data_IF_033803158567
#
_entry.id   IF_033803158567
#
_cell.length_a   1.000
_cell.length_b   1.000
_cell.length_c   1.000
_cell.angle_alpha   90.00
_cell.angle_beta   90.00
_cell.angle_gamma   90.00
#
_symmetry.space_group_name_H-M   'P 1'
#
loop_
_entity.id
_entity.type
_entity.pdbx_description
1 polymer ?
#
# COMPACT_ATOMS: atom_id res chain seq x y z
N UNK A 1 10.52 -20.38 19.01
CA UNK A 1 10.15 -19.80 18.07
C UNK A 1 8.29 -20.21 18.11
N UNK A 2 8.07 -19.09 18.70
CA UNK A 2 6.37 -19.22 18.83
C UNK A 2 5.64 -18.27 17.56
N UNK A 3 5.45 -18.91 16.48
CA UNK A 3 4.87 -18.53 15.00
C UNK A 3 3.39 -18.06 15.90
N UNK A 4 2.86 -17.60 16.37
CA UNK A 4 1.90 -16.81 16.51
C UNK A 4 1.44 -15.83 15.12
N UNK A 5 0.71 -16.56 13.90
CA UNK A 5 0.43 -15.61 13.07
C UNK A 5 -0.89 -14.92 13.37
N UNK A 6 -0.51 -13.74 14.17
CA UNK A 6 -1.59 -12.98 14.70
C UNK A 6 -2.34 -12.53 13.51
N UNK A 7 -3.64 -12.77 13.71
CA UNK A 7 -4.67 -12.11 12.87
C UNK A 7 -5.02 -10.76 12.31
N UNK A 8 -4.21 -10.57 11.51
CA UNK A 8 -4.01 -9.22 11.16
C UNK A 8 -5.36 -8.99 10.75
N UNK A 9 -5.97 -7.86 11.72
CA UNK A 9 -7.22 -7.15 11.49
C UNK A 9 -7.06 -5.76 10.41
N UNK A 10 -7.42 -5.52 9.49
CA UNK A 10 -7.05 -4.39 8.85
C UNK A 10 -8.30 -3.86 8.28
N UNK A 11 -9.25 -4.06 9.18
CA UNK A 11 -10.85 -3.32 9.16
C UNK A 11 -10.20 -1.59 10.69
N UNK A 12 -9.51 -2.14 11.21
CA UNK A 12 -8.84 -0.99 12.29
C UNK A 12 -8.44 0.22 11.49
N UNK A 13 -8.33 0.25 10.15
CA UNK A 13 -7.37 0.83 9.20
C UNK A 13 -8.26 1.87 8.75
N UNK A 14 -8.24 3.18 8.97
CA UNK A 14 -9.03 4.40 7.93
C UNK A 14 -8.85 4.07 6.63
N UNK A 15 -10.33 4.24 6.25
CA UNK A 15 -10.30 3.73 4.54
C UNK A 15 -9.74 4.59 3.69
N UNK A 16 -9.10 5.65 3.83
CA UNK A 16 -7.72 6.45 2.94
C UNK A 16 -6.40 5.64 3.42
N UNK A 17 -6.48 5.24 4.23
CA UNK A 17 -4.78 5.28 4.77
C UNK A 17 -3.94 5.09 3.74
N UNK A 18 -4.38 4.47 2.72
CA UNK A 18 -3.43 4.00 1.17
C UNK A 18 -2.85 5.53 0.76
N UNK A 19 -3.31 6.13 1.11
CA UNK A 19 -3.26 8.01 0.61
C UNK A 19 -3.00 9.02 1.10
N UNK A 20 -2.59 8.57 2.41
CA UNK A 20 -2.01 9.60 3.34
C UNK A 20 -0.88 9.77 3.19
N UNK A 21 -0.65 10.84 3.35
CA UNK A 21 1.23 12.17 2.83
C UNK A 21 1.16 12.89 4.26
N UNK A 22 2.55 13.02 4.42
CA UNK A 22 2.93 13.72 4.98
C UNK A 22 2.34 14.02 6.75
N UNK A 23 2.19 15.02 7.00
CA UNK A 23 1.75 14.85 8.36
C UNK A 23 0.63 14.04 8.76
N UNK A 24 -0.59 13.86 7.74
CA UNK A 24 -1.42 12.82 7.88
C UNK A 24 -1.39 11.66 8.30
N UNK A 25 0.16 11.30 7.27
CA UNK A 25 0.54 9.96 7.78
C UNK A 25 1.27 9.57 9.07
N UNK A 26 2.07 11.01 9.39
CA UNK A 26 2.80 11.07 10.20
C UNK A 26 1.95 11.08 11.44
N UNK A 27 0.73 12.08 11.67
CA UNK A 27 -0.16 11.89 12.73
C UNK A 27 -0.53 10.06 13.09
N UNK A 28 -1.04 9.73 11.95
CA UNK A 28 -1.21 8.00 12.02
C UNK A 28 -0.24 7.30 12.57
N UNK A 29 0.91 7.14 11.99
CA UNK A 29 1.94 6.41 12.83
C UNK A 29 2.17 7.14 14.45
N UNK A 30 2.31 8.22 14.33
CA UNK A 30 2.49 8.38 15.86
C UNK A 30 1.44 7.51 16.78
N UNK A 31 -0.07 7.88 16.46
CA UNK A 31 -1.28 7.14 16.86
C UNK A 31 -0.81 5.38 17.02
N UNK A 32 -0.32 4.70 15.65
CA UNK A 32 -0.26 3.33 16.32
C UNK A 32 1.08 2.47 16.13
N UNK A 33 1.90 3.48 16.27
CA UNK A 33 3.20 2.95 16.33
C UNK A 33 4.17 3.40 17.62
N UNK A 34 3.69 5.37 17.53
CA UNK A 34 4.43 6.06 18.82
C UNK A 34 5.13 7.13 17.67
N UNK A 35 5.14 7.31 18.85
CA UNK A 35 6.10 9.17 18.55
C UNK A 35 7.68 8.73 18.03
N UNK A 36 8.39 7.61 18.72
CA UNK A 36 10.12 7.22 17.71
C UNK A 36 9.72 7.07 16.49
N UNK A 37 8.36 6.27 16.28
CA UNK A 37 8.47 5.43 15.07
C UNK A 37 8.05 6.43 14.26
N UNK A 38 6.85 7.60 14.33
CA UNK A 38 6.59 8.50 13.47
C UNK A 38 7.78 9.54 13.10
N UNK A 39 8.74 10.07 13.83
CA UNK A 39 9.90 10.98 13.85
C UNK A 39 11.08 10.37 13.16
N UNK A 40 10.93 8.72 13.33
CA UNK A 40 11.92 8.20 12.70
C UNK A 40 11.87 7.93 11.39
N UNK A 41 10.41 7.94 10.72
CA UNK A 41 9.72 8.00 8.98
C UNK A 41 10.34 9.24 8.75
N UNK A 42 9.83 10.32 9.06
CA UNK A 42 9.99 11.42 9.27
C UNK A 42 11.51 12.43 8.76
N UNK A 43 12.32 11.56 9.50
CA UNK A 43 14.18 12.21 9.28
C UNK A 43 14.24 11.43 8.23
N UNK A 44 14.10 10.14 7.82
CA UNK A 44 13.83 9.13 6.29
C UNK A 44 12.88 9.95 5.09
N UNK A 45 12.28 11.04 5.37
CA UNK A 45 11.30 11.62 4.11
C UNK A 45 10.60 10.67 3.96
N UNK A 46 10.20 9.55 4.56
CA UNK A 46 9.09 8.02 4.63
C UNK A 46 7.85 8.74 5.18
N UNK A 47 7.86 9.46 3.91
CA UNK A 47 5.96 10.49 4.62
C UNK A 47 4.69 9.60 3.77
N UNK A 48 5.15 8.60 3.48
CA UNK A 48 3.65 7.46 2.66
C UNK A 48 3.44 6.00 2.87
N UNK A 49 2.46 5.98 2.79
CA UNK A 49 2.51 3.95 2.68
C UNK A 49 3.02 3.45 1.91
N UNK A 50 2.93 4.13 1.10
CA UNK A 50 4.21 3.94 -0.46
C UNK A 50 5.45 3.29 -0.18
N UNK A 51 6.07 4.40 0.28
CA UNK A 51 7.30 4.82 0.60
C UNK A 51 8.28 3.80 1.32
N UNK A 52 7.15 3.91 2.73
CA UNK A 52 7.31 3.05 4.24
C UNK A 52 7.60 1.34 3.39
N UNK A 53 6.66 1.24 3.02
CA UNK A 53 6.60 -0.07 1.98
C UNK A 53 7.36 -0.27 0.81
N UNK A 54 8.13 0.31 0.66
CA UNK A 54 9.40 0.10 -0.49
C UNK A 54 10.68 0.18 0.36
N UNK A 55 10.51 0.59 1.85
CA UNK A 55 11.92 0.92 2.80
C UNK A 55 12.02 -0.80 2.87
N UNK A 56 13.28 -1.07 2.67
CA UNK A 56 13.63 -2.41 3.04
C UNK A 56 13.97 -2.32 4.58
N UNK A 57 14.62 -1.67 5.22
CA UNK A 57 14.78 -1.38 6.53
C UNK A 57 14.60 -0.03 6.99
N UNK A 58 13.64 0.03 8.32
CA UNK A 58 13.71 1.32 8.36
C UNK A 58 14.51 2.08 9.90
N UNK A 59 15.46 0.72 10.27
CA UNK A 59 16.53 1.61 11.02
C UNK A 59 17.75 1.69 10.64
N UNK A 60 18.28 1.51 9.43
CA UNK A 60 19.23 1.45 9.42
C UNK A 60 20.25 2.40 9.11
N UNK A 61 19.83 4.01 9.30
CA UNK A 61 20.23 4.99 9.46
C UNK A 61 20.41 5.28 10.65
N UNK A 62 20.26 4.47 11.96
CA UNK A 62 20.38 4.89 13.53
C UNK A 62 21.99 4.04 13.11
N UNK A 63 22.95 3.65 12.59
CA UNK A 63 23.88 3.26 12.38
C UNK A 63 25.05 4.29 11.83
N UNK A 64 24.03 5.61 11.78
CA UNK A 64 24.74 7.18 11.22
C UNK A 64 25.55 7.66 11.77
N UNK A 65 26.23 8.46 11.81
CA UNK A 65 27.04 9.49 12.34
C UNK A 65 26.80 10.82 12.18
N UNK A 66 25.93 11.06 12.50
CA UNK A 66 25.13 12.64 12.61
C UNK A 66 24.68 13.11 13.80
N UNK A 67 24.80 14.87 14.14
CA UNK A 67 24.02 15.38 14.85
C UNK A 67 22.37 15.20 14.88
N UNK A 68 22.27 15.22 14.02
CA UNK A 68 20.69 14.97 13.92
C UNK A 68 20.37 13.78 14.63
N UNK A 69 20.74 12.43 13.94
CA UNK A 69 20.63 11.66 14.42
C UNK A 69 20.90 10.98 16.29
N UNK A 70 21.84 12.10 16.21
CA UNK A 70 22.11 11.97 17.88
C UNK A 70 21.08 12.58 18.51
N UNK A 71 20.48 13.71 18.41
CA UNK A 71 19.83 14.44 18.92
C UNK A 71 18.37 13.66 19.23
N UNK A 72 18.27 13.10 17.66
CA UNK A 72 17.04 12.10 17.75
C UNK A 72 17.05 11.08 18.67
N UNK A 73 18.07 10.09 18.83
CA UNK A 73 18.49 8.99 19.65
C UNK A 73 18.28 9.19 21.19
N UNK A 74 18.51 10.59 21.46
CA UNK A 74 19.00 11.11 22.47
C UNK A 74 17.30 11.33 22.97
N UNK A 75 16.69 12.25 22.53
CA UNK A 75 15.25 12.13 22.60
C UNK A 75 13.86 11.14 22.89
N UNK A 76 13.96 10.05 22.31
CA UNK A 76 13.76 8.89 22.20
C UNK A 76 14.36 7.67 22.95
N UNK A 77 15.28 8.16 23.67
CA UNK A 77 16.36 7.37 24.43
C UNK A 77 16.53 6.21 24.05
N UNK A 78 17.29 6.05 22.78
CA UNK A 78 18.63 5.13 22.49
C UNK A 78 19.49 5.31 22.62
N UNK A 79 19.87 5.97 22.91
CA UNK A 79 21.33 6.33 23.84
C UNK A 79 21.60 5.34 24.64
N UNK A 80 22.57 4.40 24.98
CA UNK A 80 23.37 3.62 25.87
C UNK A 80 24.24 5.14 26.62
N UNK A 81 24.59 4.23 28.04
CA UNK A 81 25.51 5.39 28.99
C UNK A 81 27.25 5.33 27.94
N UNK A 82 27.07 4.55 27.36
CA UNK A 82 29.12 4.14 26.23
C UNK A 82 28.98 4.79 24.82
N UNK A 83 28.10 5.20 24.79
CA UNK A 83 27.68 6.23 23.35
C UNK A 83 26.97 5.30 22.24
N UNK A 84 27.06 4.08 22.34
CA UNK A 84 26.17 3.44 21.99
C UNK A 84 24.80 3.49 21.65
N UNK A 85 23.87 2.47 21.21
CA UNK A 85 22.55 2.60 21.04
C UNK A 85 21.70 1.47 20.81
N UNK A 86 20.21 1.40 20.93
CA UNK A 86 19.47 0.22 21.12
C UNK A 86 18.14 0.61 20.28
N UNK A 87 17.73 -0.24 19.85
CA UNK A 87 16.12 -0.37 19.22
C UNK A 87 15.24 -0.77 20.26
N UNK A 88 14.61 -0.33 20.76
CA UNK A 88 13.72 -0.96 21.95
C UNK A 88 13.02 -2.19 21.24
N UNK A 89 12.73 -3.24 21.83
CA UNK A 89 12.37 -4.06 21.21
C UNK A 89 10.50 -3.82 21.17
N UNK A 90 9.76 -3.42 22.14
CA UNK A 90 8.37 -2.63 21.81
C UNK A 90 8.57 -1.69 20.71
N UNK A 91 8.94 -1.00 20.40
CA UNK A 91 9.06 0.10 18.95
C UNK A 91 9.10 -0.61 17.84
N UNK A 92 9.98 -2.00 17.81
CA UNK A 92 10.62 -2.19 16.89
C UNK A 92 9.19 -3.07 16.54
N UNK A 93 8.80 -4.04 17.56
CA UNK A 93 7.41 -4.54 17.27
C UNK A 93 6.30 -3.94 16.87
N UNK A 94 6.16 -2.81 17.33
CA UNK A 94 4.79 -1.58 16.50
C UNK A 94 5.03 -1.34 15.29
N UNK A 95 6.60 -1.15 14.93
CA UNK A 95 6.87 -0.55 13.63
C UNK A 95 6.91 -1.76 12.49
N UNK A 96 7.00 -3.51 13.17
CA UNK A 96 7.31 -4.52 12.13
C UNK A 96 5.47 -4.72 11.86
N UNK A 97 4.68 -5.04 13.07
CA UNK A 97 3.17 -4.83 13.13
C UNK A 97 2.15 -3.74 12.33
N UNK A 98 2.94 -2.54 12.24
CA UNK A 98 2.02 -1.63 11.36
C UNK A 98 2.45 -1.92 9.81
N UNK A 99 4.07 -2.37 9.38
CA UNK A 99 4.00 -2.65 8.31
C UNK A 99 3.51 -3.79 7.54
N UNK A 100 3.34 -4.69 8.39
CA UNK A 100 2.47 -6.02 8.55
C UNK A 100 1.02 -5.61 7.71
N UNK A 101 0.72 -4.85 8.96
CA UNK A 101 -0.89 -4.40 8.57
C UNK A 101 -1.38 -3.70 7.36
N UNK A 102 -0.45 -2.85 6.78
CA UNK A 102 -0.38 -1.89 5.58
C UNK A 102 -0.10 -2.89 4.70
N UNK A 103 0.52 -4.02 4.63
CA UNK A 103 1.01 -5.19 3.62
C UNK A 103 -0.10 -5.98 3.47
N UNK A 104 -0.80 -6.07 4.27
CA UNK A 104 -2.46 -7.01 4.45
C UNK A 104 -3.29 -6.25 3.87
N UNK A 105 -3.63 -4.95 4.09
CA UNK A 105 -4.29 -4.10 3.39
C UNK A 105 -3.90 -4.28 2.06
N UNK A 106 -2.96 -3.80 1.42
CA UNK A 106 -2.77 -3.12 0.26
C UNK A 106 -3.11 -4.49 -0.41
N UNK A 107 -2.78 -5.76 -0.07
CA UNK A 107 -3.19 -7.32 -1.00
C UNK A 107 -4.68 -7.48 -0.58
N UNK A 108 -5.64 -6.91 0.09
CA UNK A 108 -6.81 -6.82 0.03
C UNK A 108 -7.34 -5.92 -0.37
N UNK A 109 -6.85 -4.56 -1.13
CA UNK A 109 -7.25 -3.75 -1.98
C UNK A 109 -7.27 -4.41 -3.33
N UNK A 110 -5.99 -4.73 -3.59
CA UNK A 110 -5.87 -5.25 -4.81
C UNK A 110 -6.53 -7.23 -5.66
N UNK A 111 -7.19 -7.37 -4.90
CA UNK A 111 -7.65 -8.47 -4.52
C UNK A 111 -9.22 -8.15 -5.09
N UNK A 112 -10.22 -6.95 -4.26
CA UNK A 112 -11.15 -6.12 -4.85
C UNK A 112 -11.05 -6.13 -6.28
N UNK A 113 -10.21 -5.19 -6.26
CA UNK A 113 -9.66 -4.44 -7.95
C UNK A 113 -9.69 -5.75 -9.12
N UNK A 114 -8.86 -6.90 -8.63
CA UNK A 114 -9.24 -7.75 -9.64
C UNK A 114 -10.66 -8.55 -9.39
N UNK A 115 -11.38 -8.54 -8.53
CA UNK A 115 -12.22 -9.70 -8.85
C UNK A 115 -13.74 -7.96 -9.58
N UNK A 116 -13.91 -7.04 -9.34
CA UNK A 116 -14.55 -6.02 -10.00
C UNK A 116 -14.39 -6.13 -11.43
N UNK A 117 -12.73 -6.26 -12.01
CA UNK A 117 -12.61 -6.43 -13.58
C UNK A 117 -13.64 -7.70 -14.11
N UNK A 118 -13.67 -8.85 -13.09
CA UNK A 118 -13.99 -9.69 -13.94
C UNK A 118 -15.52 -10.06 -14.56
N UNK A 119 -15.92 -9.28 -13.65
CA UNK A 119 -17.48 -9.29 -13.39
C UNK A 119 -17.93 -8.31 -14.70
N UNK A 120 -17.06 -7.76 -15.13
CA UNK A 120 -17.03 -6.18 -16.15
C UNK A 120 -17.40 -7.13 -17.72
N UNK A 121 -16.69 -8.66 -18.11
CA UNK A 121 -16.72 -8.51 -19.67
C UNK A 121 -17.71 -9.19 -19.83
N UNK A 122 -18.10 -7.76 -20.89
CA UNK A 122 -19.05 -7.97 -21.91
C UNK A 122 -19.67 -9.24 -22.83
N UNK A 123 -20.48 -9.66 -22.72
CA UNK A 123 -20.98 -10.87 -23.68
C UNK A 123 -20.34 -10.84 -24.79
N UNK A 124 -19.82 -11.97 -25.47
CA UNK A 124 -19.00 -12.23 -26.99
C UNK A 124 -19.93 -11.86 -27.87
N UNK A 125 -19.45 -11.12 -28.83
CA UNK A 125 -20.35 -10.57 -30.33
C UNK A 125 -20.09 -11.65 -30.83
N UNK A 126 -21.63 -11.76 -31.29
CA UNK A 126 -21.93 -13.22 -31.61
C UNK A 126 -21.54 -12.60 -33.13
N UNK A 127 -20.45 -13.15 -33.90
CA UNK A 127 -19.95 -13.24 -35.57
C UNK A 127 -21.16 -14.20 -36.63
N UNK A 128 -22.40 -14.22 -36.89
CA UNK A 128 -22.77 -14.85 -37.82
C UNK A 128 -22.44 -13.68 -39.00
N UNK A 129 -21.64 -14.92 -39.68
CA UNK A 129 -21.67 -15.21 -40.81
C UNK A 129 -23.23 -15.48 -41.51
N UNK A 130 -23.95 -15.02 -42.79
CA UNK A 130 -24.58 -16.10 -43.59
C UNK A 130 -24.70 -15.16 -44.60
N UNK A 131 -23.81 -15.73 -45.79
CA UNK A 131 -24.12 -15.42 -46.89
C UNK A 131 -25.09 -16.42 -47.85
N UNK A 132 -26.17 -15.43 -48.73
CA UNK A 132 -26.94 -16.02 -49.72
C UNK A 132 -27.82 -15.47 -50.34
N UNK A 133 -27.33 -15.44 -51.80
CA UNK A 133 -28.44 -14.76 -53.09
C UNK A 133 -29.66 -14.78 -53.14
N UNK A 134 -30.49 -13.93 -53.56
CA UNK A 134 -31.47 -14.73 -54.60
C UNK A 134 -31.52 -13.33 -55.73
N UNK A 135 -31.16 -13.47 -56.92
CA UNK A 135 -31.68 -13.05 -58.07
C UNK A 135 -33.18 -13.30 -58.63
N UNK A 136 -33.69 -12.21 -58.85
CA UNK A 136 -35.15 -12.15 -59.75
C UNK A 136 -35.24 -10.73 -60.47
N UNK A 137 -35.20 -10.90 -61.93
CA UNK A 137 -35.37 -10.35 -62.87
C UNK A 137 -36.75 -9.95 -62.86
N UNK A 138 -37.04 -8.59 -63.66
CA UNK A 138 -38.61 -8.14 -64.31
C UNK A 138 -38.42 -7.27 -65.55
N UNK A 139 -39.04 -7.37 -66.38
CA UNK A 139 -38.66 -5.77 -67.60
C UNK A 139 -39.83 -5.42 -67.62
N UNK A 140 -39.72 -4.19 -68.20
CA UNK A 140 -41.22 -3.39 -69.37
C UNK A 140 -42.14 -2.92 -68.60
N UNK A 141 -42.63 -1.61 -68.90
CA UNK A 141 -43.05 -0.72 -70.18
C UNK A 141 -43.02 0.45 -69.68
N UNK A 142 -42.65 1.35 -70.58
CA UNK A 142 -42.76 2.77 -70.58
C UNK A 142 -44.24 3.24 -71.21
N UNK A 143 -44.92 4.20 -71.00
CA UNK A 143 -44.98 5.46 -71.48
C UNK A 143 -45.84 6.42 -70.65
N UNK A 144 -45.81 7.93 -70.96
CA UNK A 144 -45.57 8.67 -72.05
C UNK A 144 -45.39 10.14 -71.93
#
# INVERSE_FOLDING_TARGET
MFQTEALIDTSILPSDIMSLRDVKFFDFVRKEAGDAAADLFEIQSINCVKSLLMTADVYCIMNLKSNALHDFKNKHGFMLDDDTFIIKPGIKGNVDYLIDLLRQKCTDDAKIAKSSKRNQSSPPLDRTTDTSSTITESTMTVLS
#
